data_IF_167832177633
#
_entry.id   IF_167832177633
#
_cell.length_a   1.000
_cell.length_b   1.000
_cell.length_c   1.000
_cell.angle_alpha   90.00
_cell.angle_beta   90.00
_cell.angle_gamma   90.00
#
_symmetry.space_group_name_H-M   'P 1'
#
loop_
_entity.id
_entity.type
_entity.pdbx_description
1 polymer ?
#
# COMPACT_ATOMS: atom_id res chain seq x y z
N UNK A 1 5.74 19.23 11.47
CA UNK A 1 4.58 19.60 11.05
C UNK A 1 4.12 18.41 10.41
N UNK A 2 3.25 16.92 11.16
CA UNK A 2 2.90 15.92 11.29
C UNK A 2 1.60 15.51 11.13
N UNK A 3 0.65 16.43 10.88
CA UNK A 3 -0.51 17.04 11.66
C UNK A 3 -1.65 16.30 10.85
N UNK A 4 -1.59 16.03 9.61
CA UNK A 4 -3.25 16.04 9.25
C UNK A 4 -3.79 14.30 8.31
N UNK A 5 -2.35 12.97 9.26
CA UNK A 5 -2.66 11.95 8.77
C UNK A 5 -3.81 11.41 9.87
N UNK A 6 -4.94 10.93 8.92
CA UNK A 6 -5.94 10.27 10.15
C UNK A 6 -6.05 8.28 9.93
N UNK A 7 -5.66 7.66 11.49
CA UNK A 7 -5.51 6.81 11.40
C UNK A 7 -6.68 6.03 11.02
N UNK A 8 -6.84 4.95 10.09
CA UNK A 8 -7.80 3.80 9.04
C UNK A 8 -7.21 2.80 10.27
N UNK A 9 -6.03 2.36 10.68
CA UNK A 9 -6.04 0.63 10.83
C UNK A 9 -4.87 -0.13 10.61
N UNK A 10 -4.69 -1.08 10.63
CA UNK A 10 -4.05 -2.17 10.69
C UNK A 10 -4.13 -3.02 9.41
N UNK A 11 -3.95 -3.81 9.08
CA UNK A 11 -3.84 -4.66 7.95
C UNK A 11 -3.27 -6.12 7.88
N UNK A 12 -3.45 -7.32 8.78
CA UNK A 12 -2.55 -8.03 8.97
C UNK A 12 -2.78 -9.87 8.57
N UNK A 13 -1.82 -10.40 8.01
CA UNK A 13 -2.00 -11.75 7.78
C UNK A 13 -0.69 -12.21 8.41
N UNK A 14 -0.26 -13.59 8.66
CA UNK A 14 0.71 -14.25 8.76
C UNK A 14 2.02 -13.62 7.44
N UNK A 15 1.66 -13.22 6.57
CA UNK A 15 3.00 -12.89 5.65
C UNK A 15 2.93 -11.59 5.58
N UNK A 16 2.06 -10.25 5.88
CA UNK A 16 2.29 -9.16 5.57
C UNK A 16 1.45 -8.36 6.90
N UNK A 17 1.91 -7.14 7.28
CA UNK A 17 1.29 -5.94 8.48
C UNK A 17 1.86 -4.87 7.97
N UNK A 18 0.35 -4.36 7.75
CA UNK A 18 -0.12 -3.18 6.56
C UNK A 18 -0.44 -1.82 7.56
N UNK A 19 0.74 -0.71 8.16
CA UNK A 19 -0.31 0.46 8.65
C UNK A 19 -0.99 1.10 7.31
N UNK A 20 -2.77 1.37 7.38
CA UNK A 20 -3.14 2.21 7.10
C UNK A 20 -3.48 3.53 7.49
N UNK A 21 -3.58 4.63 6.80
CA UNK A 21 -3.79 6.20 7.15
C UNK A 21 -3.77 6.98 6.17
N UNK A 22 -5.34 8.06 6.08
CA UNK A 22 -5.74 8.91 5.24
C UNK A 22 -4.28 10.03 5.47
N UNK A 23 -3.77 10.37 4.35
CA UNK A 23 -3.03 11.55 4.09
C UNK A 23 -3.74 13.08 3.40
N UNK A 24 -4.18 14.06 4.31
CA UNK A 24 -4.64 15.39 3.90
C UNK A 24 -3.42 16.33 2.49
N UNK A 25 -2.32 16.35 3.18
CA UNK A 25 -1.23 17.19 3.14
C UNK A 25 -0.91 17.30 1.58
N UNK A 26 -1.38 16.25 0.55
CA UNK A 26 -1.51 16.51 -0.90
C UNK A 26 -2.64 17.10 -1.71
N UNK A 27 -1.97 17.08 -3.19
CA UNK A 27 -2.72 17.59 -4.12
C UNK A 27 -4.57 16.61 -4.26
N UNK A 28 -4.70 16.38 -2.53
CA UNK A 28 -6.28 15.43 -2.47
C UNK A 28 -5.60 14.61 -1.43
N UNK A 29 -6.84 13.72 -1.29
CA UNK A 29 -6.78 12.99 0.11
C UNK A 29 -6.54 11.77 -1.00
N UNK A 30 -5.15 10.99 -0.04
CA UNK A 30 -4.58 9.59 -0.45
C UNK A 30 -4.50 8.75 0.60
N UNK A 31 -4.39 7.54 0.26
CA UNK A 31 -3.78 6.44 1.33
C UNK A 31 -1.87 6.42 1.28
N UNK A 32 -2.15 6.76 2.66
CA UNK A 32 -0.36 6.27 2.95
C UNK A 32 -0.68 5.05 3.63
N UNK A 33 -0.02 3.82 2.82
CA UNK A 33 0.28 2.27 2.93
C UNK A 33 1.78 2.53 3.81
N UNK A 34 1.91 1.54 4.88
CA UNK A 34 2.94 1.41 5.29
C UNK A 34 3.28 -0.09 5.49
N UNK A 35 4.31 -0.93 4.92
CA UNK A 35 4.69 -2.19 5.29
C UNK A 35 5.74 -1.98 6.66
N UNK A 36 4.91 -2.61 7.78
CA UNK A 36 5.78 -2.92 9.10
C UNK A 36 6.88 -3.23 9.27
N UNK A 37 7.10 -3.95 8.33
CA UNK A 37 8.06 -5.21 8.38
C UNK A 37 9.53 -4.46 7.85
N UNK A 38 9.05 -3.92 6.47
CA UNK A 38 10.19 -3.28 6.34
C UNK A 38 10.40 -1.70 5.92
N UNK A 39 9.23 -1.16 6.91
CA UNK A 39 9.08 0.48 6.61
C UNK A 39 9.38 1.22 5.35
N UNK A 40 8.71 0.15 4.09
CA UNK A 40 8.57 0.85 3.12
C UNK A 40 7.31 1.27 3.12
N UNK A 41 7.00 2.57 2.41
CA UNK A 41 5.80 3.75 2.36
C UNK A 41 5.14 3.40 1.14
N UNK A 42 4.42 3.60 0.33
CA UNK A 42 3.50 4.09 -0.88
C UNK A 42 2.40 4.52 -0.27
N UNK A 43 2.03 5.68 -1.32
CA UNK A 43 0.90 6.53 -1.71
C UNK A 43 0.23 6.25 -2.19
N UNK A 44 -1.45 5.82 -2.26
CA UNK A 44 -2.23 5.89 -3.45
C UNK A 44 -3.34 6.54 -3.66
N UNK A 45 -3.43 7.41 -4.38
CA UNK A 45 -4.48 8.52 -4.45
C UNK A 45 -5.75 7.41 -5.41
N UNK A 46 -6.69 8.24 -5.14
CA UNK A 46 -7.86 7.84 -5.68
C UNK A 46 -8.16 7.17 -7.10
N UNK A 47 -7.48 7.43 -7.87
CA UNK A 47 -7.48 6.83 -9.78
C UNK A 47 -6.54 5.89 -9.16
N UNK A 48 -5.36 5.45 -8.58
CA UNK A 48 -4.52 4.36 -8.35
C UNK A 48 -5.22 3.41 -7.18
N UNK A 49 -6.37 3.49 -6.44
CA UNK A 49 -7.12 2.78 -5.80
C UNK A 49 -7.94 2.23 -6.83
N UNK A 50 -8.47 3.31 -7.61
CA UNK A 50 -9.70 2.62 -8.74
C UNK A 50 -9.15 1.62 -9.02
N UNK A 51 -8.08 1.87 -9.93
CA UNK A 51 -7.24 0.77 -10.69
C UNK A 51 -6.85 -0.36 -9.71
N UNK A 52 -6.93 -0.45 -8.50
CA UNK A 52 -6.15 -1.57 -7.71
C UNK A 52 -7.88 -2.31 -7.94
N UNK A 53 -8.91 -1.65 -7.59
CA UNK A 53 -10.40 -2.29 -7.31
C UNK A 53 -11.28 -2.70 -8.80
N UNK A 54 -10.62 -2.60 -9.42
CA UNK A 54 -10.96 -2.87 -10.85
C UNK A 54 -9.56 -3.98 -11.47
N UNK A 55 -8.92 -4.32 -11.25
CA UNK A 55 -7.42 -5.19 -11.49
C UNK A 55 -8.50 -6.24 -11.75
N UNK A 56 -8.04 -7.38 -12.52
CA UNK A 56 -8.70 -8.13 -12.70
C UNK A 56 -7.70 -9.34 -11.90
N UNK A 57 -8.56 -10.91 -11.33
CA UNK A 57 -7.91 -11.62 -10.05
C UNK A 57 -6.62 -11.99 -11.36
N UNK A 58 -6.33 -12.20 -12.22
CA UNK A 58 -5.49 -13.00 -12.78
C UNK A 58 -3.55 -12.08 -12.44
N UNK A 59 -4.13 -10.69 -12.95
CA UNK A 59 -3.45 -9.74 -12.36
C UNK A 59 -2.62 -9.47 -10.99
N UNK A 60 -3.91 -9.78 -10.63
CA UNK A 60 -3.78 -9.14 -8.98
C UNK A 60 -2.82 -10.56 -8.43
N UNK A 61 -3.14 -11.42 -8.76
CA UNK A 61 -2.32 -12.55 -8.65
C UNK A 61 -1.15 -12.29 -8.56
N UNK A 62 -0.44 -12.26 -10.45
CA UNK A 62 0.81 -12.38 -10.59
C UNK A 62 1.70 -10.96 -9.35
N UNK A 63 1.08 -10.22 -8.90
CA UNK A 63 1.98 -8.96 -8.00
C UNK A 63 2.10 -9.67 -7.10
N UNK A 64 1.37 -10.50 -6.29
CA UNK A 64 1.28 -11.53 -5.54
C UNK A 64 2.07 -12.66 -5.01
N UNK A 65 2.65 -12.72 -6.31
CA UNK A 65 4.02 -13.90 -6.88
C UNK A 65 5.29 -13.36 -6.27
N UNK A 66 5.65 -13.93 -5.03
CA UNK A 66 6.73 -13.46 -4.70
C UNK A 66 7.93 -13.84 -5.19
N UNK A 67 8.07 -14.49 -6.43
CA UNK A 67 9.17 -14.88 -7.49
C UNK A 67 9.03 -14.24 -8.67
N UNK A 68 8.50 -13.27 -8.73
CA UNK A 68 7.95 -12.31 -9.66
C UNK A 68 8.93 -11.21 -9.15
N UNK A 69 8.40 -10.27 -8.08
CA UNK A 69 9.83 -8.75 -7.97
C UNK A 69 9.82 -9.34 -6.31
N UNK A 70 9.53 -9.56 -5.59
CA UNK A 70 9.54 -8.87 -4.07
C UNK A 70 10.96 -9.70 -3.23
N UNK A 71 11.34 -10.43 -3.85
CA UNK A 71 12.79 -11.13 -3.04
C UNK A 71 13.99 -11.37 -3.89
N UNK A 72 14.13 -10.87 -5.22
CA UNK A 72 15.25 -10.63 -5.88
C UNK A 72 15.97 -9.51 -4.85
N UNK A 73 16.76 -9.47 -4.21
CA UNK A 73 17.15 -8.48 -3.19
C UNK A 73 17.37 -7.84 -4.37
N UNK A 74 16.87 -6.11 -4.33
CA UNK A 74 17.62 -5.25 -5.20
C UNK A 74 18.69 -4.25 -4.01
N UNK A 75 20.06 -4.68 -4.48
CA UNK A 75 20.92 -4.23 -3.77
C UNK A 75 21.55 -2.83 -3.38
#
# INVERSE_FOLDING_TARGET
MDSERTPLGVVASEFAEVSVTVDLEANGPRLRLEDLRTKRVRYLDALELETIVWLPDERLTALLDPSANRWRGEA
#
